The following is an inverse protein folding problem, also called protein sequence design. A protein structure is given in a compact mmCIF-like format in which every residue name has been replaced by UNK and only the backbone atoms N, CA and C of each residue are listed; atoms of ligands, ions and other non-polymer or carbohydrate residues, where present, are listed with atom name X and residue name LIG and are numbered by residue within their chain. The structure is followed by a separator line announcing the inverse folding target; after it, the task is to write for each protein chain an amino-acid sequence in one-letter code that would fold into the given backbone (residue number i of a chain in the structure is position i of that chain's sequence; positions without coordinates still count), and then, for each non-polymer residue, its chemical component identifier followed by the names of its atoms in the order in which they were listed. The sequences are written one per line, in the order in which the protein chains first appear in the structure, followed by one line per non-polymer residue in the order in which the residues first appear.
data_IF_228774763751
#
_entry.id   IF_228774763751
#
_cell.length_a   1.000
_cell.length_b   1.000
_cell.length_c   1.000
_cell.angle_alpha   90.00
_cell.angle_beta   90.00
_cell.angle_gamma   90.00
#
_symmetry.space_group_name_H-M   'P 1'
#
loop_
_entity.id
_entity.type
_entity.pdbx_description
1 polymer ?
#
# COMPACT_ATOMS: atom_id res chain seq x y z
N UNK A 1 -8.22 -22.79 7.75
CA UNK A 1 -7.66 -23.03 5.89
C UNK A 1 -6.67 -21.65 5.74
N UNK A 2 -5.82 -22.01 6.88
CA UNK A 2 -4.66 -20.83 6.51
C UNK A 2 -3.66 -20.93 5.94
N UNK A 3 -3.59 -20.89 4.56
CA UNK A 3 -2.83 -20.79 2.93
C UNK A 3 -2.39 -19.36 3.97
N UNK A 4 -1.12 -19.10 4.96
CA UNK A 4 -0.60 -17.80 5.24
C UNK A 4 -1.26 -16.76 5.52
N UNK A 5 -1.16 -16.12 7.11
CA UNK A 5 -1.36 -14.76 7.53
C UNK A 5 -1.02 -13.72 7.52
N UNK A 6 -0.79 -13.39 5.34
CA UNK A 6 0.03 -12.48 4.74
C UNK A 6 -0.73 -11.09 4.98
N UNK A 7 0.21 -10.12 5.59
CA UNK A 7 -0.90 -8.97 6.31
C UNK A 7 -0.34 -7.66 5.26
N UNK A 8 -0.92 -6.89 4.68
CA UNK A 8 -0.69 -5.85 3.92
C UNK A 8 -1.39 -4.69 5.00
N UNK A 9 -0.32 -3.89 5.11
CA UNK A 9 -1.15 -2.15 5.25
C UNK A 9 -0.97 -1.45 3.93
N UNK A 10 -2.35 -0.84 3.66
CA UNK A 10 -2.42 0.44 2.87
C UNK A 10 -2.88 0.96 2.83
N UNK A 11 -2.17 2.56 2.55
CA UNK A 11 -2.60 3.92 2.84
C UNK A 11 -3.41 4.08 1.90
N UNK A 12 -4.20 4.50 1.79
CA UNK A 12 -5.50 5.61 1.35
C UNK A 12 -5.61 6.74 1.39
N UNK A 13 -5.70 8.14 0.34
CA UNK A 13 -5.96 9.28 0.51
C UNK A 13 -7.42 9.14 0.89
N UNK A 14 -8.51 10.13 1.28
CA UNK A 14 -9.21 10.36 1.47
C UNK A 14 -10.23 10.64 0.47
N UNK A 15 -9.13 11.74 -0.33
CA UNK A 15 -10.46 11.71 -1.23
C UNK A 15 -10.81 11.57 -2.74
N UNK A 16 -9.96 10.60 -3.07
CA UNK A 16 -9.87 9.81 -4.58
C UNK A 16 -9.62 8.21 -3.55
N UNK A 17 -8.39 7.72 -3.64
CA UNK A 17 -8.63 6.03 -3.21
C UNK A 17 -9.28 5.50 -2.08
N UNK A 18 -9.90 6.74 -0.94
CA UNK A 18 -10.87 5.70 -0.10
C UNK A 18 -11.82 5.87 -1.02
N UNK A 19 -11.96 6.52 -2.00
CA UNK A 19 -13.40 6.84 -2.35
C UNK A 19 -13.90 5.34 -3.02
N UNK A 20 -12.31 5.08 -3.79
CA UNK A 20 -12.55 4.06 -5.00
C UNK A 20 -12.66 2.74 -4.25
N UNK A 21 -11.78 2.65 -2.98
CA UNK A 21 -12.47 1.47 -1.85
C UNK A 21 -13.86 1.41 -2.09
N UNK A 22 -14.79 2.69 -1.51
CA UNK A 22 -15.66 2.94 -1.34
C UNK A 22 -16.48 2.52 -2.22
N UNK A 23 -15.89 2.77 -3.47
CA UNK A 23 -16.68 2.70 -5.31
C UNK A 23 -16.90 0.97 -5.47
N UNK A 24 -15.38 0.39 -5.01
CA UNK A 24 -15.45 -1.00 -4.78
C UNK A 24 -16.61 -1.70 -4.25
N UNK A 25 -16.66 -1.46 -2.75
CA UNK A 25 -17.35 -2.19 -2.20
C UNK A 25 -19.25 -2.09 -2.66
N UNK A 26 -19.21 -0.87 -2.80
CA UNK A 26 -20.80 -0.58 -3.66
C UNK A 26 -21.06 -1.63 -4.98
N UNK A 27 -20.50 -1.50 -5.84
CA UNK A 27 -20.36 -2.04 -6.88
C UNK A 27 -19.96 -3.57 -6.28
N UNK A 28 -19.77 -3.61 -5.59
CA UNK A 28 -19.35 -5.38 -4.85
C UNK A 28 -18.38 -6.40 -5.62
N UNK A 29 -17.03 -5.42 -5.89
CA UNK A 29 -16.11 -5.79 -6.24
C UNK A 29 -15.67 -6.66 -5.70
N UNK A 30 -15.19 -8.37 -5.80
CA UNK A 30 -14.30 -8.94 -4.81
C UNK A 30 -13.26 -8.71 -4.93
N UNK A 31 -12.18 -8.57 -4.17
CA UNK A 31 -10.68 -8.75 -3.57
C UNK A 31 -10.48 -9.62 -2.10
N UNK A 32 -8.95 -9.62 -2.50
CA UNK A 32 -8.36 -10.86 -1.08
C UNK A 32 -8.92 -10.00 0.29
N UNK A 33 -9.00 -10.35 1.00
CA UNK A 33 -8.88 -9.95 2.64
C UNK A 33 -7.72 -9.93 3.42
N UNK A 34 -6.65 -10.08 2.95
CA UNK A 34 -5.68 -9.62 3.55
C UNK A 34 -4.89 -8.12 3.94
N UNK A 35 -5.49 -7.34 2.73
CA UNK A 35 -5.61 -5.98 3.33
C UNK A 35 -5.84 -5.38 4.27
N UNK A 36 -5.62 -3.84 5.07
CA UNK A 36 -5.97 -3.22 5.76
C UNK A 36 -5.81 -1.69 5.81
N UNK A 37 -6.41 -1.20 5.29
CA UNK A 37 -6.47 0.61 4.88
C UNK A 37 -6.79 1.26 6.29
N UNK A 38 -5.57 2.41 6.22
CA UNK A 38 -4.76 3.66 6.75
C UNK A 38 -5.66 4.27 6.37
N UNK A 39 -6.73 5.20 6.73
CA UNK A 39 -7.09 6.46 6.03
C UNK A 39 -6.10 7.24 6.11
N UNK A 40 -5.86 8.16 5.40
CA UNK A 40 -4.98 9.70 5.96
C UNK A 40 -5.76 10.96 4.65
N UNK A 41 -5.43 12.10 5.23
CA UNK A 41 -6.02 13.22 4.27
C UNK A 41 -5.52 13.43 2.96
N UNK A 42 -4.31 13.06 2.63
CA UNK A 42 -3.94 13.22 1.35
C UNK A 42 -2.52 11.76 1.24
N UNK A 43 -2.16 11.69 0.27
CA UNK A 43 -1.13 10.34 0.33
C UNK A 43 0.31 11.22 0.59
N UNK A 44 0.38 12.79 0.45
CA UNK A 44 1.49 13.17 0.65
C UNK A 44 1.80 13.63 2.18
N UNK A 45 0.65 13.07 2.83
CA UNK A 45 1.31 12.75 4.39
C UNK A 45 2.37 11.70 5.06
N UNK A 46 2.46 10.44 3.61
CA UNK A 46 2.99 9.54 3.85
C UNK A 46 4.27 9.83 3.68
N UNK A 47 5.02 9.52 4.79
CA UNK A 47 6.64 9.60 4.57
C UNK A 47 7.37 8.37 5.09
N UNK A 48 8.86 7.74 4.59
CA UNK A 48 9.14 6.95 4.40
C UNK A 48 8.78 6.19 6.55
N UNK A 49 8.99 6.82 7.28
CA UNK A 49 8.58 6.27 8.48
C UNK A 49 7.38 5.14 8.70
N UNK A 50 6.57 5.79 8.17
CA UNK A 50 5.03 5.10 8.01
C UNK A 50 5.28 3.85 7.29
N UNK A 51 6.08 3.48 6.55
CA UNK A 51 6.17 1.94 5.40
C UNK A 51 7.07 1.50 6.39
N UNK A 52 8.37 2.18 6.59
CA UNK A 52 9.29 0.94 7.49
C UNK A 52 8.73 0.96 8.85
N UNK A 53 8.04 1.36 9.30
CA UNK A 53 7.50 1.11 10.82
C UNK A 53 6.05 0.14 10.82
N UNK A 54 5.50 -0.05 9.38
CA UNK A 54 4.66 -1.15 8.80
C UNK A 54 5.64 -2.24 9.00
N UNK A 55 6.28 -2.46 8.15
CA UNK A 55 7.18 -3.41 8.10
C UNK A 55 7.53 -4.12 9.48
N UNK A 56 8.02 -2.87 10.13
CA UNK A 56 8.42 -3.81 12.03
C UNK A 56 7.43 -3.83 12.75
N UNK A 57 6.42 -3.59 12.18
CA UNK A 57 5.20 -4.25 12.97
C UNK A 57 4.38 -5.61 12.39
N UNK A 58 5.49 -6.14 11.32
CA UNK A 58 5.11 -7.12 10.71
C UNK A 58 4.12 -6.99 9.33
N UNK A 59 4.47 -6.29 8.85
CA UNK A 59 3.61 -6.64 7.47
C UNK A 59 4.64 -7.14 6.53
N UNK A 60 4.05 -7.77 5.80
CA UNK A 60 4.01 -8.77 4.91
C UNK A 60 4.07 -7.82 3.35
N UNK A 61 3.81 -6.74 3.12
CA UNK A 61 3.64 -5.65 1.97
C UNK A 61 2.95 -4.37 2.46
N UNK A 62 3.33 -3.41 1.91
CA UNK A 62 3.05 -1.78 1.86
C UNK A 62 2.42 -1.66 0.72
N UNK A 63 1.12 -1.14 0.73
CA UNK A 63 0.13 -0.47 -0.82
C UNK A 63 0.14 1.32 0.05
N UNK A 64 0.52 2.30 -1.47
CA UNK A 64 -0.29 3.71 -0.44
C UNK A 64 -0.52 4.08 -2.18
N UNK A 65 -1.67 4.48 -2.02
CA UNK A 65 -2.85 5.36 -2.82
C UNK A 65 -2.49 6.64 -2.87
N UNK A 66 -3.08 7.13 -3.78
CA UNK A 66 -3.63 8.62 -3.61
C UNK A 66 -4.19 8.88 -5.20
N UNK A 67 -4.48 10.65 -5.34
CA UNK A 67 -5.25 10.80 -6.16
C UNK A 67 -4.29 10.78 -7.62
N UNK A 68 -4.22 10.75 -8.91
CA UNK A 68 -3.47 11.10 -9.90
C UNK A 68 -2.95 12.32 -10.23
N UNK A 69 -1.60 12.35 -10.43
CA UNK A 69 -0.81 13.67 -10.70
C UNK A 69 -1.73 14.52 -11.53
N UNK A 70 -1.65 15.94 -10.91
CA UNK A 70 -2.79 17.11 -11.36
C UNK A 70 -4.56 16.97 -10.32
N UNK A 71 -4.91 16.07 -9.88
CA UNK A 71 -6.26 15.84 -9.42
C UNK A 71 -5.70 15.53 -7.55
N UNK A 72 -4.73 16.02 -7.34
CA UNK A 72 -4.77 15.98 -6.02
C UNK A 72 -5.50 17.30 -4.95
N UNK A 73 -6.02 16.63 -4.12
CA UNK A 73 -7.25 17.67 -3.48
C UNK A 73 -6.98 18.80 -2.97
N UNK A 74 -5.34 18.71 -2.34
CA UNK A 74 -4.44 19.44 -1.56
C UNK A 74 -3.40 19.85 -2.98
N UNK A 75 -4.02 20.28 -4.05
CA UNK A 75 -2.95 20.55 -5.35
C UNK A 75 -1.51 20.13 -5.64
N UNK A 76 -0.88 19.43 -5.03
CA UNK A 76 0.41 19.07 -4.80
C UNK A 76 0.48 17.78 -4.14
N UNK A 77 0.32 17.69 -3.26
CA UNK A 77 0.23 16.48 -2.00
C UNK A 77 1.27 15.18 -2.88
N UNK A 78 0.57 14.98 -3.51
CA UNK A 78 0.81 13.08 -4.36
C UNK A 78 2.50 13.69 -5.28
N UNK A 79 2.56 14.60 -5.38
CA UNK A 79 3.81 14.63 -6.21
C UNK A 79 5.32 14.73 -4.70
N UNK A 80 5.10 14.50 -3.98
CA UNK A 80 5.67 14.53 -2.90
C UNK A 80 5.86 13.69 -2.46
N UNK A 81 4.71 12.30 -2.59
CA UNK A 81 4.89 11.32 -2.27
C UNK A 81 5.41 10.49 -2.92
N UNK A 82 5.79 10.98 -4.67
CA UNK A 82 6.16 10.23 -5.76
C UNK A 82 7.75 9.95 -5.22
N UNK A 83 8.17 11.35 -5.53
CA UNK A 83 9.62 11.51 -4.67
C UNK A 83 10.31 10.59 -3.56
N UNK A 84 9.23 10.51 -2.61
CA UNK A 84 9.66 10.06 -2.14
C UNK A 84 9.52 8.07 -1.94
N UNK A 85 8.61 7.97 -3.03
CA UNK A 85 8.45 6.37 -3.13
C UNK A 85 9.79 6.03 -3.84
N UNK A 86 10.82 6.89 -4.59
CA UNK A 86 11.83 6.28 -5.01
C UNK A 86 12.77 6.24 -3.56
N UNK A 87 12.57 6.95 -3.07
CA UNK A 87 13.66 6.36 -2.04
C UNK A 87 13.53 5.65 -1.20
N UNK A 88 11.80 5.46 -0.70
CA UNK A 88 11.37 4.04 -0.08
C UNK A 88 11.82 2.74 -0.46
N UNK A 89 11.49 2.79 -2.08
CA UNK A 89 12.08 1.50 -2.71
C UNK A 89 13.81 0.94 -2.62
N UNK A 90 14.34 2.28 -2.93
CA UNK A 90 15.69 2.02 -2.77
C UNK A 90 16.34 1.84 -1.47
N UNK A 91 15.75 1.92 -0.03
CA UNK A 91 15.75 1.80 1.45
C UNK A 91 15.25 -0.07 1.78
N UNK A 92 14.08 0.32 0.96
CA UNK A 92 13.74 -1.06 0.99
C UNK A 92 14.62 -2.22 0.55
N UNK A 93 15.28 -1.79 -0.57
CA UNK A 93 16.34 -3.05 -1.18
C UNK A 93 17.59 -2.94 -0.11
N UNK A 94 18.11 -1.58 0.13
CA UNK A 94 19.60 -1.88 1.01
C UNK A 94 19.03 -2.24 2.71
N UNK A 95 18.00 -2.53 3.20
CA UNK A 95 17.11 -3.32 4.17
C UNK A 95 17.07 -4.36 4.07
N UNK A 96 17.26 -5.11 2.86
CA UNK A 96 16.98 -6.53 2.82
C UNK A 96 15.47 -7.12 2.63
N UNK A 97 14.34 -6.02 2.61
CA UNK A 97 13.10 -5.81 3.05
C UNK A 97 12.67 -6.44 1.27
N UNK A 98 13.15 -5.99 0.54
CA UNK A 98 12.83 -5.73 -0.99
C UNK A 98 11.89 -4.61 -1.86
N UNK A 99 12.26 -4.18 -2.52
CA UNK A 99 10.98 -3.31 -3.04
C UNK A 99 9.61 -3.87 -3.25
N UNK A 100 10.00 -5.18 -4.08
CA UNK A 100 8.92 -5.68 -4.58
C UNK A 100 7.97 -5.91 -3.54
N UNK A 101 7.94 -5.57 -2.30
CA UNK A 101 7.00 -5.56 -0.95
C UNK A 101 6.72 -4.40 -0.91
N UNK A 102 6.32 -3.28 -1.53
CA UNK A 102 6.16 -2.05 -1.93
C UNK A 102 5.65 -1.45 -2.78
N UNK A 103 4.28 -1.22 -2.90
CA UNK A 103 3.91 -0.09 -4.44
C UNK A 103 2.72 0.87 -4.08
N UNK A 104 3.03 1.72 -4.75
CA UNK A 104 2.40 2.90 -5.40
C UNK A 104 1.23 2.94 -6.13
N UNK A 105 0.37 3.22 -6.29
CA UNK A 105 -0.50 3.76 -7.38
C UNK A 105 -1.46 4.98 -7.36
N UNK A 106 -1.94 5.44 -8.16
CA UNK A 106 -3.14 6.63 -8.41
C UNK A 106 -4.17 6.17 -8.80
N UNK A 107 -5.26 6.10 -7.55
CA UNK A 107 -6.70 5.90 -7.74
C UNK A 107 -7.46 6.51 -7.50
N UNK A 108 -8.55 7.21 -8.45
CA UNK A 108 -9.47 8.22 -8.13
C UNK A 108 -10.82 7.73 -7.80
N UNK A 109 -11.70 8.19 -7.20
CA UNK A 109 -13.10 7.86 -6.32
C UNK A 109 -13.74 6.49 -7.42
N UNK A 110 -13.58 7.14 -8.59
CA UNK A 110 -14.57 6.27 -9.46
C UNK A 110 -14.04 4.88 -9.87
N UNK A 111 -12.85 4.69 -9.99
CA UNK A 111 -11.84 3.63 -9.97
C UNK A 111 -11.61 2.47 -9.11
N UNK A 112 -13.33 2.27 -8.96
CA UNK A 112 -13.38 0.83 -7.98
C UNK A 112 -12.92 -0.48 -8.69
N UNK A 113 -13.33 -0.78 -9.76
CA UNK A 113 -12.41 -1.71 -10.57
C UNK A 113 -10.69 -1.70 -10.54
N UNK A 114 -10.29 -0.69 -10.62
CA UNK A 114 -8.42 -0.63 -10.73
C UNK A 114 -8.44 -0.36 -9.12
N UNK A 115 -9.21 -0.36 -8.42
CA UNK A 115 -8.71 -0.51 -6.88
C UNK A 115 -8.90 -2.07 -6.49
N UNK A 116 -9.47 -2.80 -7.09
CA UNK A 116 -10.08 -4.44 -6.55
C UNK A 116 -8.73 -5.05 -7.31
N UNK A 117 -8.15 -4.70 -8.32
CA UNK A 117 -7.14 -4.81 -9.16
C UNK A 117 -5.95 -4.95 -8.55
N UNK A 118 -5.78 -3.70 -7.90
CA UNK A 118 -4.64 -3.20 -7.47
C UNK A 118 -4.09 -3.79 -6.08
N UNK A 119 -5.32 -4.39 -5.55
CA UNK A 119 -5.30 -5.02 -4.30
C UNK A 119 -4.94 -6.76 -4.42
N UNK A 120 -5.72 -7.56 -5.61
CA UNK A 120 -5.36 -8.84 -6.15
C UNK A 120 -3.95 -8.43 -6.66
N UNK A 121 -3.47 -8.14 -7.64
CA UNK A 121 -2.31 -7.62 -7.84
C UNK A 121 -0.77 -8.02 -6.70
N UNK A 122 -1.50 -6.73 -5.57
CA UNK A 122 -0.71 -6.98 -4.67
C UNK A 122 -0.11 -7.82 -3.44
N UNK A 123 -1.51 -8.95 -3.55
CA UNK A 123 -1.93 -10.04 -2.40
C UNK A 123 -0.82 -11.12 -3.09
N UNK A 124 -1.27 -11.29 -4.93
CA UNK A 124 -0.43 -12.56 -5.70
C UNK A 124 1.15 -12.21 -5.61
N UNK A 125 1.34 -11.14 -5.60
CA UNK A 125 3.22 -10.67 -5.51
C UNK A 125 3.42 -11.16 -3.89
N UNK A 126 2.55 -10.76 -2.97
CA UNK A 126 3.36 -11.12 -1.54
C UNK A 126 3.22 -12.42 -1.42
N UNK A 127 2.32 -13.07 -1.73
CA UNK A 127 1.88 -14.79 -1.55
C UNK A 127 3.20 -15.25 -1.94
N UNK A 128 3.68 -15.36 -3.91
CA UNK A 128 4.87 -15.24 -4.36
C UNK A 128 6.07 -15.30 -3.55
N UNK A 129 6.59 -14.01 -2.83
CA UNK A 129 7.31 -13.66 -2.16
C UNK A 129 7.40 -14.82 -0.69
N UNK A 130 6.07 -15.14 -0.35
CA UNK A 130 6.28 -15.48 1.14
C UNK A 130 6.36 -14.10 2.47
N UNK A 131 6.98 -14.89 3.25
CA UNK A 131 6.01 -13.46 4.34
C UNK A 131 7.73 -12.85 4.17
N UNK A 132 7.75 -11.23 5.07
CA UNK A 132 8.81 -10.84 5.04
C UNK A 132 9.72 -11.29 5.99
N UNK A 133 10.94 -10.80 5.27
CA UNK A 133 12.34 -11.32 5.86
C UNK A 133 13.02 -10.77 7.63
N UNK A 134 11.63 -9.48 7.99
CA UNK A 134 11.97 -8.77 9.21
C UNK A 134 11.48 -9.37 10.07
N UNK A 135 10.23 -9.96 9.90
CA UNK A 135 9.99 -10.85 10.59
C UNK A 135 10.84 -11.78 11.88
N UNK A 136 11.70 -12.20 10.98
CA UNK A 136 12.62 -13.61 11.86
C UNK A 136 13.63 -12.53 12.74
N UNK A 137 14.01 -11.22 11.79
CA UNK A 137 14.90 -10.71 12.46
C UNK A 137 14.66 -9.88 13.55
N UNK A 138 13.56 -9.42 13.67
CA UNK A 138 12.68 -8.71 15.50
C UNK A 138 12.33 -9.72 15.84
N UNK A 139 11.93 -10.81 15.64
CA UNK A 139 11.85 -12.58 16.12
C UNK A 139 12.84 -12.83 16.97
N UNK A 140 14.19 -12.53 16.66
CA UNK A 140 15.47 -12.61 17.48
C UNK A 140 16.00 -11.97 17.45
N UNK A 141 15.93 -10.76 17.59
CA UNK A 141 16.60 -9.29 18.20
C UNK A 141 15.73 -9.15 19.27
#
# INVERSE_FOLDING_TARGET
MAEDDIKIVMFCCNWCSYGGADTAGTARMQYPTNIRVIRVMCSGRIEPQFVLKAFREGADGVLVTGCHHGDCHYDAGNYKLDRRMRLIYKLADELGIGRERIHHDWISASEGEKFAETVKMMVNRIKDLGPSPIKKQLAEA
#
